data_IF_694337003499
#
_entry.id   IF_694337003499
#
_cell.length_a   1.000
_cell.length_b   1.000
_cell.length_c   1.000
_cell.angle_alpha   90.00
_cell.angle_beta   90.00
_cell.angle_gamma   90.00
#
_symmetry.space_group_name_H-M   'P 1'
#
loop_
_entity.id
_entity.type
_entity.pdbx_description
1 polymer ?
#
# COMPACT_ATOMS: atom_id res chain seq x y z
N UNK A 1 15.74 6.67 16.26
CA UNK A 1 16.47 7.85 15.96
C UNK A 1 16.42 7.29 14.42
N UNK A 2 15.51 8.79 13.48
CA UNK A 2 15.89 8.40 12.01
C UNK A 2 16.86 9.28 12.08
N UNK A 3 17.25 10.15 13.02
CA UNK A 3 18.60 10.95 12.29
C UNK A 3 20.06 10.47 11.51
N UNK A 4 20.26 8.86 11.68
CA UNK A 4 21.49 8.47 10.93
C UNK A 4 21.12 8.28 9.89
N UNK A 5 22.49 8.58 9.12
CA UNK A 5 23.39 8.48 8.03
C UNK A 5 22.20 7.39 6.85
N UNK A 6 21.70 7.13 6.42
CA UNK A 6 21.19 6.36 5.25
C UNK A 6 21.89 5.91 4.27
N UNK A 7 22.03 4.18 3.77
CA UNK A 7 22.81 4.54 2.95
C UNK A 7 21.72 4.54 1.85
N UNK A 8 22.83 6.05 0.80
CA UNK A 8 22.41 6.78 0.12
C UNK A 8 21.51 5.90 -1.30
N UNK A 9 21.70 4.35 -1.36
CA UNK A 9 20.48 3.54 -2.29
C UNK A 9 19.58 2.76 -1.76
N UNK A 10 19.07 3.22 -0.72
CA UNK A 10 17.50 2.46 0.24
C UNK A 10 16.27 3.80 0.02
N UNK A 11 15.76 3.47 -0.80
CA UNK A 11 14.51 4.36 -0.29
C UNK A 11 13.71 3.72 0.69
N UNK A 12 13.12 5.10 1.39
CA UNK A 12 12.65 4.88 2.58
C UNK A 12 10.91 4.97 2.68
N UNK A 13 10.09 4.11 2.54
CA UNK A 13 8.64 4.17 2.69
C UNK A 13 8.16 4.71 4.25
N UNK A 14 7.42 5.36 4.61
CA UNK A 14 6.21 5.66 5.43
C UNK A 14 5.39 5.10 5.80
N UNK A 15 4.49 4.35 6.18
CA UNK A 15 3.22 3.95 6.76
C UNK A 15 2.85 4.99 7.61
N UNK A 16 2.07 5.85 7.48
CA UNK A 16 0.95 6.64 7.78
C UNK A 16 -0.40 6.44 8.08
N UNK A 17 -1.00 6.27 9.49
CA UNK A 17 -2.67 6.19 9.72
C UNK A 17 -2.89 6.77 10.87
N UNK A 18 -4.26 6.52 11.23
CA UNK A 18 -4.70 7.16 12.27
C UNK A 18 -4.00 6.32 13.82
N UNK A 19 -4.46 6.89 14.66
CA UNK A 19 -3.95 6.18 16.21
C UNK A 19 -5.55 5.05 16.48
N UNK A 20 -4.84 3.81 17.09
CA UNK A 20 -6.58 2.87 17.07
C UNK A 20 -7.41 3.68 17.59
N UNK A 21 -7.01 4.47 18.93
CA UNK A 21 -8.48 5.10 19.72
C UNK A 21 -9.02 6.52 19.31
N UNK A 22 -8.16 7.33 18.22
CA UNK A 22 -8.96 8.26 17.80
C UNK A 22 -9.89 8.43 17.09
N UNK A 23 -10.89 9.18 17.76
CA UNK A 23 -12.12 9.37 17.28
C UNK A 23 -12.56 9.39 15.88
N UNK A 24 -13.50 8.70 15.23
CA UNK A 24 -13.39 8.88 13.60
C UNK A 24 -13.29 10.17 12.92
N UNK A 25 -13.75 11.77 13.45
CA UNK A 25 -13.76 12.96 13.22
C UNK A 25 -12.12 13.42 12.81
N UNK A 26 -11.61 12.89 13.74
CA UNK A 26 -10.07 13.74 14.30
C UNK A 26 -9.26 12.54 13.58
N UNK A 27 -9.68 11.82 12.92
CA UNK A 27 -8.69 10.68 12.36
C UNK A 27 -7.45 11.96 10.94
N UNK A 28 -8.27 12.29 10.54
CA UNK A 28 -7.79 13.13 9.56
C UNK A 28 -6.55 14.07 9.73
N UNK A 29 -6.35 14.61 10.93
CA UNK A 29 -5.46 15.46 11.91
C UNK A 29 -4.29 14.87 12.49
N UNK A 30 -4.73 13.21 12.61
CA UNK A 30 -3.85 12.33 12.32
C UNK A 30 -2.89 12.12 11.50
N UNK A 31 -3.50 12.46 10.61
CA UNK A 31 -2.83 11.97 9.02
C UNK A 31 -2.22 13.19 8.85
N UNK A 32 -2.48 14.71 8.46
CA UNK A 32 -1.77 15.72 8.31
C UNK A 32 -0.35 15.59 9.62
N UNK A 33 -0.87 15.29 10.26
CA UNK A 33 0.11 15.56 11.73
C UNK A 33 1.36 14.94 11.28
N UNK A 34 1.29 13.29 10.83
CA UNK A 34 2.18 12.21 10.04
C UNK A 34 2.75 12.54 9.08
N UNK A 35 2.03 13.29 7.95
CA UNK A 35 2.41 13.98 7.11
C UNK A 35 3.93 15.11 7.46
N UNK A 36 3.33 16.26 8.25
CA UNK A 36 4.31 17.03 8.55
C UNK A 36 5.31 16.45 9.08
N UNK A 37 5.51 15.67 9.88
CA UNK A 37 6.67 14.97 10.35
C UNK A 37 7.53 13.94 9.75
N UNK A 38 6.91 13.65 8.67
CA UNK A 38 7.41 12.55 8.05
C UNK A 38 7.79 12.83 6.52
N UNK A 39 7.53 14.00 5.80
CA UNK A 39 7.29 14.26 4.45
C UNK A 39 8.63 14.91 4.14
N UNK A 40 9.57 15.50 5.10
CA UNK A 40 10.98 15.83 4.89
C UNK A 40 11.84 14.34 5.09
N UNK A 41 11.56 13.86 5.56
CA UNK A 41 12.18 12.02 6.42
C UNK A 41 12.04 11.65 5.02
N UNK A 42 10.98 10.87 4.45
CA UNK A 42 10.64 9.82 3.64
C UNK A 42 10.82 10.05 2.01
N UNK A 43 11.24 8.89 1.43
CA UNK A 43 11.36 9.12 0.22
C UNK A 43 9.54 8.86 -0.61
N UNK A 44 8.57 8.52 0.24
CA UNK A 44 7.40 8.38 0.13
C UNK A 44 6.31 8.05 1.11
N UNK A 45 5.15 8.62 0.98
CA UNK A 45 4.51 7.88 2.17
C UNK A 45 3.16 7.12 1.74
N UNK A 46 3.07 6.03 2.73
CA UNK A 46 2.23 5.06 2.24
C UNK A 46 0.52 5.61 3.16
N UNK A 47 -0.49 5.91 2.76
CA UNK A 47 -1.69 6.52 3.80
C UNK A 47 -2.61 4.98 3.55
N UNK A 48 -2.29 4.85 4.88
CA UNK A 48 -2.40 3.30 5.03
C UNK A 48 -4.31 3.24 5.64
N UNK A 49 -5.31 3.15 4.62
CA UNK A 49 -6.85 2.98 5.62
C UNK A 49 -7.39 1.09 5.70
N UNK A 50 -6.73 0.80 5.20
CA UNK A 50 -6.67 -0.71 4.95
C UNK A 50 -6.46 -1.65 6.06
N UNK A 51 -6.08 -1.10 7.02
CA UNK A 51 -5.68 -2.00 8.75
C UNK A 51 -7.19 -2.40 9.20
N UNK A 52 -7.05 -4.04 9.49
CA UNK A 52 -8.58 -4.22 9.97
C UNK A 52 -8.14 -3.95 11.33
N UNK A 53 -7.12 -3.94 12.35
CA UNK A 53 -7.24 -3.77 13.73
C UNK A 53 -7.50 -2.22 14.03
N UNK A 54 -7.64 -1.47 13.40
CA UNK A 54 -7.84 0.03 13.68
C UNK A 54 -10.05 0.35 13.61
N UNK A 55 -11.04 -0.30 14.17
CA UNK A 55 -12.14 0.16 14.26
C UNK A 55 -12.31 0.95 13.28
N UNK A 56 -13.44 0.87 12.36
CA UNK A 56 -14.05 1.83 11.32
C UNK A 56 -12.77 2.31 10.61
N UNK A 57 -11.73 1.59 10.20
CA UNK A 57 -10.42 2.23 9.39
C UNK A 57 -11.03 1.86 8.03
N UNK A 58 -11.38 0.85 7.61
CA UNK A 58 -11.95 0.29 6.27
C UNK A 58 -12.95 1.01 5.69
N UNK A 59 -13.70 2.34 6.40
CA UNK A 59 -14.77 2.50 6.12
C UNK A 59 -14.54 3.76 5.49
N UNK A 60 -13.27 4.20 5.60
CA UNK A 60 -12.42 5.42 4.59
C UNK A 60 -12.43 5.17 3.36
N UNK A 61 -12.31 3.74 3.11
CA UNK A 61 -11.89 3.37 1.64
C UNK A 61 -13.24 3.32 0.90
N UNK A 62 -14.43 3.54 1.66
CA UNK A 62 -15.57 4.34 0.31
C UNK A 62 -15.53 5.52 0.18
N UNK A 63 -17.01 6.22 0.34
CA UNK A 63 -17.55 7.45 0.05
C UNK A 63 -16.44 8.64 0.51
N UNK A 64 -15.69 8.47 2.01
CA UNK A 64 -14.87 9.23 2.60
C UNK A 64 -13.32 9.56 1.89
N UNK A 65 -13.15 8.35 1.40
CA UNK A 65 -11.28 8.36 0.59
C UNK A 65 -11.34 9.36 0.11
N UNK A 66 -12.05 10.63 -1.06
CA UNK A 66 -11.75 11.30 -1.85
C UNK A 66 -11.70 12.31 -0.70
N UNK A 67 -12.52 12.75 -0.19
CA UNK A 67 -12.27 14.33 1.03
C UNK A 67 -10.76 13.61 1.82
N UNK A 68 -10.76 12.68 2.71
CA UNK A 68 -9.46 12.44 3.02
C UNK A 68 -8.34 12.33 2.69
N UNK A 69 -8.04 11.82 1.07
CA UNK A 69 -6.83 11.70 0.50
C UNK A 69 -6.58 13.49 -0.40
N UNK A 70 -7.76 14.44 -0.43
CA UNK A 70 -7.92 15.56 -0.49
C UNK A 70 -6.92 16.11 0.53
N UNK A 71 -7.58 16.10 1.84
CA UNK A 71 -7.12 17.00 2.94
C UNK A 71 -5.83 16.43 3.44
N UNK A 72 -4.68 15.04 3.00
CA UNK A 72 -4.01 14.76 3.10
C UNK A 72 -2.73 15.56 2.28
N UNK A 73 -3.11 15.74 0.88
CA UNK A 73 -2.60 15.97 -0.26
C UNK A 73 -2.04 17.53 -0.35
N UNK A 74 -3.26 18.10 0.39
CA UNK A 74 -3.19 19.88 0.40
C UNK A 74 -2.31 19.59 1.50
N UNK A 75 -1.95 18.94 2.82
CA UNK A 75 -1.10 18.89 3.90
C UNK A 75 0.84 18.77 3.71
N UNK A 76 0.47 17.79 2.22
CA UNK A 76 2.07 17.49 1.71
C UNK A 76 2.14 18.52 1.02
N UNK A 77 1.28 18.93 0.18
CA UNK A 77 1.67 20.62 -0.13
C UNK A 77 2.32 21.67 0.47
N UNK A 78 1.72 21.87 1.55
CA UNK A 78 1.83 23.03 2.71
C UNK A 78 3.20 22.74 3.08
N UNK A 79 3.62 21.39 3.25
CA UNK A 79 4.91 21.20 4.07
C UNK A 79 6.43 21.51 2.64
N UNK A 80 5.50 21.79 1.26
CA UNK A 80 6.82 22.25 0.38
C UNK A 80 7.81 20.90 -0.48
N UNK A 81 7.65 19.51 0.52
CA UNK A 81 8.61 18.77 -0.01
C UNK A 81 8.07 18.09 -1.15
N UNK A 82 6.88 17.67 -1.87
CA UNK A 82 6.36 17.34 -2.89
C UNK A 82 6.45 15.65 -2.72
N UNK A 83 6.99 14.80 -1.80
CA UNK A 83 7.20 13.97 -0.93
C UNK A 83 5.87 12.58 -2.02
N UNK A 84 6.10 11.87 -2.71
CA UNK A 84 4.80 11.13 -3.07
C UNK A 84 4.14 10.52 -2.51
N UNK A 85 2.84 10.66 -2.49
CA UNK A 85 2.13 10.07 -1.54
C UNK A 85 1.22 8.80 -2.21
N UNK A 86 1.29 7.69 -1.94
CA UNK A 86 0.59 6.38 -2.36
C UNK A 86 -0.65 6.07 -1.29
N UNK A 87 -1.71 5.53 -1.65
CA UNK A 87 -2.44 5.17 -1.00
C UNK A 87 -2.76 3.41 -0.24
N UNK A 88 -2.81 3.15 0.28
CA UNK A 88 -2.94 1.55 0.65
C UNK A 88 -4.21 1.27 0.78
N UNK A 89 -4.95 0.40 -0.18
CA UNK A 89 -5.93 -0.16 -0.26
C UNK A 89 -6.04 -1.92 0.07
N UNK A 90 -7.25 -2.26 1.02
CA UNK A 90 -7.38 -3.63 1.17
C UNK A 90 -8.19 -4.23 0.29
N UNK A 91 -7.79 -5.39 0.42
CA UNK A 91 -8.33 -7.06 -0.98
C UNK A 91 -9.89 -6.94 -0.47
N UNK A 92 -10.68 -6.34 0.94
CA UNK A 92 -12.04 -6.53 0.87
C UNK A 92 -12.64 -5.98 0.45
N UNK A 93 -12.27 -4.93 -0.51
CA UNK A 93 -13.33 -3.61 -0.91
C UNK A 93 -14.43 -4.28 -1.79
N UNK A 94 -15.64 -3.85 -1.79
CA UNK A 94 -16.36 -4.70 -2.49
C UNK A 94 -16.70 -3.93 -4.13
N UNK A 95 -16.74 -2.30 -4.12
CA UNK A 95 -16.78 -1.96 -4.97
C UNK A 95 -14.94 -1.17 -5.51
N UNK A 96 -14.41 -2.07 -5.43
CA UNK A 96 -13.27 -1.65 -6.15
C UNK A 96 -12.64 -0.95 -6.87
N UNK A 97 -13.55 -0.61 -8.25
CA UNK A 97 -14.13 0.42 -8.86
C UNK A 97 -13.73 1.51 -8.58
N UNK A 98 -15.11 1.96 -7.39
CA UNK A 98 -14.99 3.35 -7.43
C UNK A 98 -13.70 4.12 -6.29
N UNK A 99 -13.23 2.92 -5.49
CA UNK A 99 -12.05 3.35 -4.96
C UNK A 99 -11.06 3.64 -5.59
N UNK A 100 -10.86 2.67 -6.35
CA UNK A 100 -9.74 2.82 -7.19
C UNK A 100 -9.65 4.35 -8.19
N UNK A 101 -10.94 4.94 -8.89
CA UNK A 101 -11.33 6.23 -9.46
C UNK A 101 -11.46 7.01 -8.26
N UNK A 102 -11.46 6.86 -7.23
CA UNK A 102 -11.72 8.02 -6.46
C UNK A 102 -9.95 8.22 -5.68
N UNK A 103 -9.02 7.35 -6.00
CA UNK A 103 -7.90 7.50 -5.44
C UNK A 103 -7.10 8.19 -6.67
N UNK A 104 -7.58 7.95 -7.99
CA UNK A 104 -6.85 8.32 -8.82
C UNK A 104 -7.12 9.99 -9.21
N UNK A 105 -8.88 10.33 -9.28
CA UNK A 105 -8.88 11.73 -8.85
C UNK A 105 -8.82 12.07 -8.07
N UNK A 106 -8.38 11.83 -6.64
CA UNK A 106 -7.58 12.20 -5.81
C UNK A 106 -6.06 13.42 -6.49
N UNK A 107 -5.51 12.89 -6.75
CA UNK A 107 -4.32 13.28 -7.29
C UNK A 107 -3.30 12.73 -6.45
N UNK A 108 -3.61 11.36 -5.83
CA UNK A 108 -2.30 10.48 -5.16
C UNK A 108 -1.35 9.97 -6.22
N UNK A 109 0.23 9.93 -6.23
CA UNK A 109 1.12 8.93 -6.98
C UNK A 109 0.89 7.45 -7.36
N UNK A 110 0.46 6.90 -6.95
CA UNK A 110 0.00 5.58 -6.44
C UNK A 110 -0.74 4.49 -5.63
N UNK A 111 -1.01 3.60 -6.06
CA UNK A 111 -1.45 2.28 -5.40
C UNK A 111 -0.91 1.41 -4.43
N UNK A 112 -0.79 1.07 -3.40
CA UNK A 112 -0.54 -0.16 -2.83
C UNK A 112 -1.51 -0.94 -2.65
N UNK A 113 -1.91 -1.97 -3.40
CA UNK A 113 -3.03 -2.94 -3.25
C UNK A 113 -2.70 -4.03 -2.30
N UNK A 114 -3.67 -4.50 -1.84
CA UNK A 114 -3.51 -5.42 -0.98
C UNK A 114 -3.06 -4.73 0.50
N UNK A 115 -3.85 -5.90 1.62
CA UNK A 115 -3.13 -6.19 2.90
C UNK A 115 -3.71 -7.48 3.45
N UNK A 116 -3.72 -7.99 4.84
CA UNK A 116 -4.41 -9.01 5.20
C UNK A 116 -6.04 -8.86 4.87
N UNK A 117 -6.64 -10.10 4.89
CA UNK A 117 -8.22 -10.14 4.96
C UNK A 117 -8.58 -10.41 5.86
N UNK A 118 -10.21 -10.09 6.18
CA UNK A 118 -11.20 -10.70 7.35
C UNK A 118 -11.83 -11.68 6.81
N UNK A 119 -12.05 -11.56 5.33
CA UNK A 119 -13.16 -12.51 4.95
C UNK A 119 -12.34 -14.50 4.98
N UNK A 120 -12.42 -14.43 6.37
CA UNK A 120 -11.99 -15.97 6.63
C UNK A 120 -12.60 -16.81 7.90
N UNK A 121 -12.25 -17.80 8.40
CA UNK A 121 -13.05 -18.26 9.89
C UNK A 121 -12.22 -18.20 10.67
N UNK A 122 -10.89 -18.32 10.83
CA UNK A 122 -9.72 -17.91 11.49
C UNK A 122 -10.25 -17.14 13.05
N UNK A 123 -11.05 -16.47 12.89
CA UNK A 123 -11.84 -15.54 14.27
C UNK A 123 -11.04 -14.24 14.55
N UNK A 124 -10.50 -14.11 14.88
CA UNK A 124 -9.60 -12.50 14.92
C UNK A 124 -8.29 -12.26 14.15
N UNK A 125 -8.62 -10.81 13.88
CA UNK A 125 -7.48 -9.64 13.21
C UNK A 125 -7.51 -10.59 11.24
N UNK A 126 -6.41 -9.85 10.80
CA UNK A 126 -6.32 -10.27 9.44
C UNK A 126 -5.71 -11.30 8.85
N UNK A 127 -6.00 -12.26 8.12
CA UNK A 127 -5.30 -13.56 7.14
C UNK A 127 -4.35 -12.80 6.19
N UNK A 128 -3.34 -13.65 6.41
CA UNK A 128 -2.14 -13.48 5.44
C UNK A 128 -1.51 -14.50 4.58
N UNK A 129 -0.28 -14.48 4.25
CA UNK A 129 0.25 -15.34 3.72
C UNK A 129 -0.55 -15.70 2.14
N UNK A 130 0.40 -17.01 2.18
CA UNK A 130 -0.21 -18.09 0.82
C UNK A 130 -1.72 -17.80 0.98
N UNK A 131 -2.73 -18.23 1.65
CA UNK A 131 -4.45 -18.05 1.53
C UNK A 131 -4.99 -16.96 0.86
N UNK A 132 -4.38 -15.63 1.15
CA UNK A 132 -4.35 -14.39 0.14
C UNK A 132 -3.74 -14.58 -1.12
N UNK A 133 -3.02 -15.12 -2.31
CA UNK A 133 -2.49 -15.49 -2.90
C UNK A 133 -3.14 -15.05 -4.38
N UNK A 134 -4.28 -16.11 -4.27
CA UNK A 134 -5.16 -15.80 -5.69
C UNK A 134 -6.29 -14.87 -6.01
N UNK A 135 -6.77 -14.03 -4.45
CA UNK A 135 -7.56 -12.92 -4.40
C UNK A 135 -6.64 -11.98 -4.75
N UNK A 136 -5.84 -12.19 -4.24
CA UNK A 136 -4.66 -10.61 -4.29
C UNK A 136 -5.00 -10.49 -5.62
N UNK A 137 -4.36 -11.54 -6.22
CA UNK A 137 -3.91 -11.35 -7.90
C UNK A 137 -4.90 -10.96 -8.73
N UNK A 138 -6.54 -11.30 -8.57
CA UNK A 138 -7.30 -11.20 -8.91
C UNK A 138 -7.40 -9.86 -8.81
N UNK A 139 -7.69 -9.20 -7.34
CA UNK A 139 -7.88 -7.87 -7.68
C UNK A 139 -7.06 -7.11 -8.46
N UNK A 140 -5.59 -7.37 -8.33
CA UNK A 140 -4.85 -7.15 -9.03
C UNK A 140 -4.95 -6.39 -10.23
N UNK A 141 -5.35 -7.79 -11.08
CA UNK A 141 -6.01 -7.61 -12.05
C UNK A 141 -6.73 -6.99 -12.71
N UNK A 142 -7.95 -6.68 -11.37
CA UNK A 142 -8.85 -5.86 -11.92
C UNK A 142 -8.61 -4.64 -11.92
N UNK A 143 -8.03 -4.15 -10.73
CA UNK A 143 -7.76 -2.84 -10.56
C UNK A 143 -6.56 -1.88 -11.95
N UNK A 144 -5.76 -2.74 -12.46
CA UNK A 144 -4.93 -2.57 -13.61
C UNK A 144 -5.60 -1.91 -14.58
N UNK A 145 -6.57 -2.45 -14.50
CA UNK A 145 -7.78 -2.51 -16.37
C UNK A 145 -8.14 -1.06 -16.20
N UNK A 146 -7.80 -0.40 -14.49
CA UNK A 146 -9.44 0.70 -14.15
C UNK A 146 -7.98 2.00 -14.13
N UNK A 147 -6.84 1.56 -13.58
CA UNK A 147 -6.25 3.34 -13.72
C UNK A 147 -4.66 3.60 -14.21
N UNK A 148 -4.22 4.24 -14.88
CA UNK A 148 -3.11 4.96 -14.92
C UNK A 148 -1.64 4.70 -14.05
N UNK A 149 -2.26 4.96 -12.95
CA UNK A 149 -1.20 5.10 -11.61
C UNK A 149 -0.22 3.98 -11.35
N UNK A 150 0.98 3.72 -11.10
CA UNK A 150 1.62 2.79 -10.17
C UNK A 150 1.10 2.20 -9.27
N UNK A 151 1.47 0.45 -9.54
CA UNK A 151 0.51 -0.08 -8.54
C UNK A 151 1.57 -1.00 -7.64
N UNK A 152 1.62 -0.97 -6.53
CA UNK A 152 2.65 -1.65 -5.36
C UNK A 152 1.84 -3.00 -5.26
N UNK A 153 1.80 -4.26 -5.61
CA UNK A 153 1.75 -5.45 -5.12
C UNK A 153 1.58 -5.92 -3.74
N UNK A 154 0.82 -5.95 -3.06
CA UNK A 154 1.13 -6.32 -1.67
C UNK A 154 -0.11 -7.62 -1.33
N UNK A 155 0.96 -8.63 -0.60
CA UNK A 155 -0.17 -10.28 -0.40
C UNK A 155 -0.18 -11.22 -0.74
N UNK A 156 0.22 -12.24 -0.14
CA UNK A 156 0.53 -13.90 -0.80
C UNK A 156 1.74 -13.88 -1.64
N UNK A 157 2.87 -13.05 -1.41
CA UNK A 157 3.97 -13.29 -2.51
C UNK A 157 4.86 -13.91 -1.21
N UNK A 158 5.27 -15.10 -1.61
CA UNK A 158 6.03 -15.90 -0.65
C UNK A 158 7.66 -16.61 -1.55
N UNK A 159 7.58 -16.77 -2.78
CA UNK A 159 8.74 -17.03 -3.62
C UNK A 159 8.76 -15.75 -4.34
N UNK A 160 9.79 -15.90 -5.35
CA UNK A 160 10.08 -14.76 -6.57
C UNK A 160 9.06 -15.34 -7.38
N UNK A 161 8.25 -16.53 -7.92
CA UNK A 161 7.75 -16.93 -8.75
C UNK A 161 5.99 -16.32 -8.63
N UNK A 162 5.64 -15.85 -7.16
CA UNK A 162 4.61 -15.10 -7.15
C UNK A 162 4.56 -13.45 -7.01
N UNK A 163 6.18 -13.10 -6.80
CA UNK A 163 6.39 -11.85 -7.47
C UNK A 163 6.38 -11.66 -8.69
N UNK A 164 6.76 -12.27 -9.35
CA UNK A 164 6.85 -12.66 -10.60
C UNK A 164 5.45 -12.49 -11.71
N UNK A 165 4.03 -13.03 -11.17
CA UNK A 165 3.20 -13.21 -11.53
C UNK A 165 2.10 -11.71 -11.34
N UNK A 166 2.45 -11.22 -9.80
CA UNK A 166 1.88 -9.92 -9.81
C UNK A 166 2.92 -9.10 -10.99
N UNK A 167 3.93 -8.73 -10.94
CA UNK A 167 4.39 -8.20 -12.22
C UNK A 167 3.79 -8.36 -13.78
N UNK A 168 3.64 -9.77 -13.86
CA UNK A 168 3.18 -10.01 -15.11
C UNK A 168 0.99 -9.72 -14.89
N UNK A 169 0.80 -9.47 -14.25
CA UNK A 169 -0.32 -8.96 -13.97
C UNK A 169 -0.58 -7.49 -14.00
N UNK A 170 0.81 -6.89 -14.12
CA UNK A 170 0.82 -5.10 -13.83
C UNK A 170 0.89 -4.21 -13.30
N UNK A 171 1.66 -5.06 -11.95
CA UNK A 171 2.01 -4.70 -11.09
C UNK A 171 3.92 -4.02 -11.12
N UNK A 172 3.84 -2.21 -10.63
CA UNK A 172 5.17 -1.80 -11.21
C UNK A 172 5.91 -2.28 -10.02
N UNK A 173 5.58 -2.31 -8.75
CA UNK A 173 6.60 -3.05 -7.78
C UNK A 173 5.67 -3.94 -7.08
N UNK A 174 6.46 -5.17 -6.22
CA UNK A 174 5.65 -6.01 -5.05
C UNK A 174 6.03 -5.96 -3.77
N UNK A 175 5.79 -5.89 -2.34
CA UNK A 175 5.74 -5.53 -1.36
C UNK A 175 5.53 -6.86 -0.79
N UNK A 176 6.55 -7.14 0.34
CA UNK A 176 6.88 -8.44 0.96
C UNK A 176 7.05 -8.33 2.67
N UNK A 177 5.83 -9.11 3.57
CA UNK A 177 6.04 -9.17 4.76
C UNK A 177 5.96 -10.69 4.77
N UNK A 178 4.98 -11.53 4.72
CA UNK A 178 4.83 -12.71 5.50
C UNK A 178 5.85 -13.75 4.95
N UNK A 179 5.74 -13.46 3.35
CA UNK A 179 7.13 -14.50 2.64
C UNK A 179 8.18 -14.10 3.71
N UNK A 180 8.58 -12.96 4.28
CA UNK A 180 9.98 -12.50 4.52
C UNK A 180 10.61 -12.87 6.11
N UNK A 181 9.35 -12.88 6.49
CA UNK A 181 9.34 -13.71 8.23
C UNK A 181 9.30 -15.33 8.08
N UNK A 182 8.93 -16.22 6.92
CA UNK A 182 8.71 -17.22 6.66
C UNK A 182 10.42 -17.91 6.54
N UNK A 183 10.52 -17.15 5.23
CA UNK A 183 12.06 -17.35 4.38
C UNK A 183 13.26 -16.34 4.43
N UNK A 184 12.60 -15.33 5.49
CA UNK A 184 13.97 -14.22 6.08
C UNK A 184 14.47 -13.31 4.76
N UNK A 185 15.17 -13.12 5.11
CA UNK A 185 16.04 -11.63 4.29
C UNK A 185 16.56 -11.89 2.75
N UNK A 186 17.04 -13.45 2.76
CA UNK A 186 17.07 -13.60 1.53
C UNK A 186 16.15 -13.71 0.59
N UNK A 187 14.92 -14.07 0.84
CA UNK A 187 13.80 -13.63 -0.08
C UNK A 187 13.48 -12.70 -1.37
N UNK A 188 13.89 -11.25 -0.51
CA UNK A 188 14.28 -10.06 -1.07
C UNK A 188 15.04 -9.96 -1.98
N UNK A 189 16.45 -10.61 -2.10
CA UNK A 189 17.81 -10.90 -3.03
C UNK A 189 17.08 -11.59 -3.39
N UNK A 190 16.46 -13.08 -3.76
CA UNK A 190 16.12 -13.92 -4.35
C UNK A 190 14.59 -13.66 -5.06
N UNK A 191 13.92 -12.68 -5.16
CA UNK A 191 13.09 -11.97 -5.64
C UNK A 191 13.09 -10.93 -6.46
N UNK A 192 14.55 -9.85 -6.24
CA UNK A 192 14.80 -8.99 -7.04
C UNK A 192 15.56 -9.35 -8.39
N UNK A 193 16.61 -10.17 -7.62
CA UNK A 193 17.43 -11.17 -9.15
C UNK A 193 16.29 -11.55 -10.20
N UNK A 194 15.52 -12.22 -9.57
CA UNK A 194 14.44 -13.30 -10.50
C UNK A 194 13.68 -12.07 -11.37
N UNK A 195 13.29 -10.95 -10.74
CA UNK A 195 12.45 -10.03 -11.51
C UNK A 195 13.69 -8.84 -12.64
N UNK A 196 14.94 -8.87 -12.04
CA UNK A 196 15.83 -8.25 -12.79
C UNK A 196 16.53 -8.85 -14.09
N UNK A 197 16.62 -10.48 -14.04
CA UNK A 197 17.04 -11.84 -15.43
C UNK A 197 15.27 -11.38 -16.13
N UNK A 198 14.02 -11.04 -16.17
CA UNK A 198 13.11 -10.97 -16.96
C UNK A 198 13.41 -9.82 -17.92
N UNK A 199 12.93 -9.98 -19.09
CA UNK A 199 12.76 -9.34 -20.09
C UNK A 199 11.41 -8.28 -20.01
N UNK A 200 11.94 -6.69 -20.46
CA UNK A 200 10.88 -6.21 -20.38
C UNK A 200 9.48 -6.17 -20.58
N UNK A 201 8.69 -5.78 -19.11
CA UNK A 201 7.46 -6.60 -20.03
C UNK A 201 6.82 -5.31 -21.15
N UNK A 202 6.48 -6.36 -22.53
CA UNK A 202 6.22 -4.86 -23.60
C UNK A 202 5.07 -4.72 -23.23
N UNK A 203 4.93 -3.15 -23.27
CA UNK A 203 3.71 -2.38 -22.86
C UNK A 203 3.07 -2.30 -24.12
#
# INVERSE_FOLDING_TARGET
PLGGARPHDVVLGVSIGPYADTPADLRVDDYKTLVDHFATLADYLAVNVSSPNTSGLRDLQGAPLRGLLAAILEERDRTGTGVPLVVKLSPDIDDLAAVVNAAEASGVDGIIFGNTTIRHQEGRGGLSGAPLGSSALRGLEQIRGRTGLPIIACGGILTPEDAAARIDAGATLVQLYTGLVYAGPGLVRKTARALQRRPPAIR
#
